data_IF_812986709191
#
_entry.id   IF_812986709191
#
_cell.length_a   1.000
_cell.length_b   1.000
_cell.length_c   1.000
_cell.angle_alpha   90.00
_cell.angle_beta   90.00
_cell.angle_gamma   90.00
#
_symmetry.space_group_name_H-M   'P 1'
#
loop_
_entity.id
_entity.type
_entity.pdbx_description
1 polymer ?
#
# COMPACT_ATOMS: atom_id res chain seq x y z
N UNK A 1 26.20 -5.05 3.58
CA UNK A 1 25.06 -3.87 4.05
C UNK A 1 24.49 -4.68 5.67
N UNK A 2 24.32 -3.49 6.63
CA UNK A 2 23.96 -4.03 7.58
C UNK A 2 25.11 -4.81 8.54
N UNK A 3 26.39 -4.28 7.85
CA UNK A 3 27.68 -5.28 8.69
C UNK A 3 28.00 -6.27 8.09
N UNK A 4 27.29 -6.68 7.18
CA UNK A 4 28.01 -7.77 6.40
C UNK A 4 27.82 -7.60 4.80
N UNK A 5 28.90 -8.09 4.16
CA UNK A 5 29.43 -8.23 3.01
C UNK A 5 28.14 -8.59 2.28
N UNK A 6 28.24 -7.31 0.66
CA UNK A 6 26.86 -7.86 -0.86
C UNK A 6 27.42 -9.23 -0.88
N UNK A 7 25.93 -9.74 -0.97
CA UNK A 7 26.20 -10.90 -1.92
C UNK A 7 26.73 -11.34 -3.42
N UNK A 8 26.61 -11.85 -4.14
CA UNK A 8 27.31 -11.25 -5.42
C UNK A 8 25.50 -11.38 -6.13
N UNK A 9 25.00 -11.83 -5.90
CA UNK A 9 23.16 -11.56 -6.28
C UNK A 9 22.58 -10.39 -6.07
N UNK A 10 23.11 -9.45 -4.72
CA UNK A 10 22.65 -8.46 -4.26
C UNK A 10 23.27 -7.03 -4.93
N UNK A 11 24.70 -7.64 -5.34
CA UNK A 11 25.69 -6.66 -5.83
C UNK A 11 27.02 -6.44 -5.76
N UNK A 12 27.24 -7.59 -5.52
CA UNK A 12 28.84 -7.45 -4.81
C UNK A 12 29.88 -7.21 -5.96
N UNK A 13 30.82 -6.27 -5.68
CA UNK A 13 31.18 -5.68 -4.52
C UNK A 13 30.58 -4.36 -4.09
N UNK A 14 29.70 -3.36 -5.17
CA UNK A 14 29.38 -2.26 -4.72
C UNK A 14 27.62 -2.28 -5.70
N UNK A 15 27.11 -1.80 -4.97
CA UNK A 15 25.71 -1.01 -5.36
C UNK A 15 24.79 -0.05 -5.51
N UNK A 16 24.32 1.25 -5.96
CA UNK A 16 23.54 1.80 -5.55
C UNK A 16 22.52 2.01 -4.61
N UNK A 17 22.25 2.78 -3.41
CA UNK A 17 21.35 2.54 -2.82
C UNK A 17 20.65 4.07 -2.63
N UNK A 18 19.30 4.40 -3.34
CA UNK A 18 19.43 5.78 -3.08
C UNK A 18 17.72 6.13 -2.50
N UNK A 19 17.56 6.38 -1.26
CA UNK A 19 16.67 6.46 -0.35
C UNK A 19 15.29 7.15 -1.09
N UNK A 20 14.33 7.43 -1.35
CA UNK A 20 12.82 7.54 -1.89
C UNK A 20 12.85 7.92 -3.31
N UNK A 21 14.13 7.10 -4.16
CA UNK A 21 13.94 7.01 -5.48
C UNK A 21 13.62 5.43 -5.75
N UNK A 22 13.14 5.07 -6.70
CA UNK A 22 12.53 3.13 -7.56
C UNK A 22 13.38 2.75 -7.72
N UNK A 23 13.39 1.86 -6.91
CA UNK A 23 14.59 0.43 -6.96
C UNK A 23 15.17 0.38 -7.73
N UNK A 24 14.34 0.01 -9.35
CA UNK A 24 14.74 0.27 -10.44
C UNK A 24 16.01 0.74 -11.03
N UNK A 25 16.04 2.15 -10.34
CA UNK A 25 17.51 3.02 -10.70
C UNK A 25 18.31 2.37 -9.57
N UNK A 26 18.31 1.72 -8.98
CA UNK A 26 19.48 1.11 -7.80
C UNK A 26 20.36 0.34 -8.50
N UNK A 27 21.39 0.96 -9.50
CA UNK A 27 22.44 -0.15 -10.08
C UNK A 27 23.21 -0.98 -9.52
N UNK A 28 23.06 -2.52 -9.09
CA UNK A 28 24.15 -3.38 -8.83
C UNK A 28 25.10 -3.83 -9.54
N UNK A 29 26.09 -4.15 -9.21
CA UNK A 29 27.29 -4.37 -9.85
C UNK A 29 28.29 -3.56 -10.65
N UNK A 30 27.86 -2.09 -9.70
CA UNK A 30 28.52 -0.62 -10.39
C UNK A 30 30.19 -0.54 -10.13
N UNK A 31 30.74 -0.46 -11.35
CA UNK A 31 31.55 -0.05 -11.78
C UNK A 31 32.37 1.43 -12.52
N UNK A 32 31.29 2.19 -12.90
CA UNK A 32 31.30 3.35 -13.28
C UNK A 32 30.29 4.17 -13.04
N UNK A 33 30.45 5.50 -12.79
CA UNK A 33 29.15 6.57 -12.92
C UNK A 33 29.63 7.66 -13.95
N UNK A 34 28.87 7.82 -15.16
CA UNK A 34 29.17 8.96 -16.28
C UNK A 34 28.31 10.01 -16.06
N UNK A 35 28.44 11.05 -15.18
CA UNK A 35 28.08 12.17 -15.64
C UNK A 35 28.00 12.95 -17.13
N UNK A 36 26.15 13.36 -17.32
CA UNK A 36 26.22 13.61 -18.87
C UNK A 36 25.13 14.51 -19.30
N UNK A 37 25.19 15.36 -20.23
CA UNK A 37 23.94 16.46 -20.26
C UNK A 37 22.80 15.90 -20.66
N UNK A 38 22.69 14.81 -21.21
CA UNK A 38 20.99 14.52 -22.05
C UNK A 38 21.35 12.77 -21.63
N UNK A 39 19.89 13.05 -21.37
CA UNK A 39 19.01 11.55 -20.50
C UNK A 39 19.76 10.21 -21.53
N UNK A 40 20.06 9.56 -20.54
CA UNK A 40 20.54 8.17 -20.94
C UNK A 40 19.31 7.39 -21.58
N UNK A 41 19.94 6.94 -23.22
CA UNK A 41 19.55 6.51 -24.23
C UNK A 41 18.96 4.73 -23.62
N UNK A 42 19.54 4.26 -22.54
CA UNK A 42 19.25 3.27 -22.16
C UNK A 42 17.45 2.79 -21.92
N UNK A 43 17.17 1.49 -22.55
CA UNK A 43 16.00 1.33 -22.42
C UNK A 43 14.86 1.33 -21.72
N UNK A 44 15.36 1.51 -20.68
CA UNK A 44 14.74 1.23 -18.68
C UNK A 44 14.67 3.05 -18.39
N UNK A 45 15.44 3.79 -19.17
CA UNK A 45 15.13 4.81 -18.81
C UNK A 45 13.70 5.49 -19.88
N UNK A 46 14.12 5.34 -21.26
CA UNK A 46 13.00 5.74 -22.43
C UNK A 46 11.61 5.02 -22.06
N UNK A 47 11.71 3.88 -21.84
CA UNK A 47 10.15 3.18 -22.11
C UNK A 47 9.89 2.67 -20.82
N UNK A 48 10.80 1.42 -20.00
CA UNK A 48 9.87 1.08 -19.19
C UNK A 48 9.68 0.95 -17.96
N UNK A 49 10.19 2.65 -17.45
CA UNK A 49 10.06 2.92 -16.08
C UNK A 49 9.67 4.36 -15.85
N UNK A 50 8.23 4.36 -16.94
CA UNK A 50 7.39 5.67 -17.27
C UNK A 50 6.19 5.58 -16.62
N UNK A 51 5.49 6.79 -15.85
CA UNK A 51 4.32 6.74 -15.71
C UNK A 51 3.50 7.23 -16.56
N UNK A 52 2.56 6.30 -17.38
CA UNK A 52 1.86 6.24 -18.93
C UNK A 52 0.25 6.90 -17.86
N UNK A 53 -0.39 7.90 -18.77
CA UNK A 53 -1.67 8.45 -18.36
C UNK A 53 -2.84 7.31 -18.35
N UNK A 54 -3.83 6.82 -17.22
CA UNK A 54 -4.58 5.73 -17.80
C UNK A 54 -5.39 5.62 -18.81
N UNK A 55 -5.24 6.89 -19.59
CA UNK A 55 -5.80 6.32 -21.17
C UNK A 55 -5.04 5.18 -22.22
N UNK A 56 -3.98 5.29 -21.59
CA UNK A 56 -2.79 4.78 -22.40
C UNK A 56 -2.51 3.61 -21.52
N UNK A 57 -3.65 2.29 -22.31
CA UNK A 57 -3.68 1.23 -21.55
C UNK A 57 -3.13 -0.01 -22.00
N UNK A 58 -2.17 0.30 -23.10
CA UNK A 58 -2.43 -0.62 -24.40
C UNK A 58 -0.85 -0.68 -25.11
N UNK A 59 0.08 -1.75 -25.01
CA UNK A 59 1.77 -1.59 -25.53
C UNK A 59 1.78 -0.85 -26.70
N UNK A 60 0.84 -0.60 -27.79
CA UNK A 60 0.40 -0.01 -28.79
C UNK A 60 0.25 1.44 -28.67
N UNK A 61 -0.69 2.16 -27.81
CA UNK A 61 -0.56 3.02 -27.62
C UNK A 61 0.47 3.59 -26.72
N UNK A 62 1.39 2.78 -25.65
CA UNK A 62 2.45 3.27 -25.60
C UNK A 62 3.39 3.42 -25.56
N UNK A 63 3.92 2.57 -27.12
CA UNK A 63 5.09 2.56 -28.21
C UNK A 63 4.92 4.33 -28.48
N UNK A 64 3.73 4.67 -28.90
CA UNK A 64 3.40 6.14 -29.37
C UNK A 64 3.66 7.45 -28.67
N UNK A 65 3.61 6.83 -27.01
CA UNK A 65 3.65 7.88 -26.09
C UNK A 65 4.97 8.22 -25.08
N UNK A 66 5.59 6.89 -25.32
CA UNK A 66 7.27 7.05 -24.16
C UNK A 66 8.07 8.58 -24.21
N UNK A 67 7.70 8.93 -25.55
CA UNK A 67 8.66 10.17 -25.39
C UNK A 67 8.15 10.99 -24.88
N UNK A 68 6.72 11.31 -24.59
CA UNK A 68 6.03 12.18 -23.49
C UNK A 68 6.11 11.94 -22.33
N UNK A 69 6.40 10.86 -21.94
CA UNK A 69 6.58 10.70 -20.36
C UNK A 69 7.44 10.75 -19.70
N UNK A 70 7.40 11.36 -18.40
CA UNK A 70 9.10 11.38 -17.76
C UNK A 70 9.18 9.86 -17.01
N UNK A 71 10.08 9.78 -16.97
CA UNK A 71 11.09 8.67 -16.23
C UNK A 71 10.58 8.76 -14.75
N UNK A 72 10.23 7.31 -14.50
CA UNK A 72 9.83 7.40 -12.73
C UNK A 72 10.85 7.56 -12.27
N UNK A 73 11.25 8.39 -11.61
CA UNK A 73 12.65 8.48 -10.59
C UNK A 73 12.20 8.73 -8.75
N UNK A 74 11.04 9.81 -8.43
CA UNK A 74 10.79 9.39 -6.95
C UNK A 74 9.72 8.69 -7.01
N UNK A 75 9.53 7.45 -5.75
CA UNK A 75 8.14 6.64 -5.51
C UNK A 75 7.29 7.65 -5.14
N UNK A 76 5.38 7.58 -5.64
CA UNK A 76 5.01 8.15 -5.08
C UNK A 76 4.62 8.07 -3.30
N UNK A 77 3.60 8.82 -2.81
CA UNK A 77 2.68 8.54 -1.68
C UNK A 77 2.48 7.01 -1.79
N UNK A 78 2.11 6.84 -1.16
CA UNK A 78 1.42 4.59 -1.30
C UNK A 78 1.09 4.46 0.57
N UNK A 79 0.15 4.06 0.51
CA UNK A 79 0.14 2.96 1.20
C UNK A 79 -0.30 1.42 1.40
N UNK A 80 -0.48 0.83 1.91
CA UNK A 80 -0.66 -1.01 1.39
C UNK A 80 -1.36 -1.28 3.16
N UNK A 81 -2.59 -2.10 2.48
CA UNK A 81 -3.28 -2.94 3.96
C UNK A 81 -2.58 -4.33 3.40
N UNK A 82 -2.12 -5.02 4.51
CA UNK A 82 -1.41 -6.53 4.45
C UNK A 82 -1.73 -6.96 5.42
N UNK A 83 -3.47 -6.80 6.66
CA UNK A 83 -4.16 -7.92 7.02
C UNK A 83 -5.53 -6.71 7.06
N UNK A 84 -6.57 -7.67 7.39
CA UNK A 84 -6.69 -8.63 6.49
C UNK A 84 -6.32 -9.07 5.38
N UNK A 85 -5.88 -9.31 4.69
CA UNK A 85 -6.23 -9.75 3.30
C UNK A 85 -6.99 -10.20 2.26
N UNK A 86 -6.75 -9.94 1.16
CA UNK A 86 -8.38 -9.83 0.21
C UNK A 86 -8.87 -11.30 -0.02
N UNK A 87 -10.25 -11.69 0.23
CA UNK A 87 -10.82 -12.75 0.53
C UNK A 87 -10.34 -13.90 2.03
N UNK A 88 -9.60 -13.04 2.93
CA UNK A 88 -9.73 -13.36 4.07
C UNK A 88 -11.17 -13.48 4.79
N UNK A 89 -11.16 -15.08 5.86
CA UNK A 89 -12.38 -15.40 6.61
C UNK A 89 -12.24 -15.12 7.84
N UNK A 90 -12.79 -13.92 8.43
CA UNK A 90 -13.48 -12.96 9.48
C UNK A 90 -14.39 -13.88 10.90
N UNK A 91 -13.55 -14.55 11.72
CA UNK A 91 -14.91 -14.85 12.22
C UNK A 91 -14.86 -14.06 13.93
N UNK A 92 -16.10 -13.51 14.05
CA UNK A 92 -16.32 -12.02 14.89
C UNK A 92 -16.24 -12.74 16.31
N UNK A 93 -16.76 -14.05 16.50
CA UNK A 93 -16.30 -14.32 17.71
C UNK A 93 -14.65 -15.10 18.01
N UNK A 94 -13.91 -14.86 17.52
CA UNK A 94 -12.73 -14.66 17.84
C UNK A 94 -12.07 -13.64 18.01
N UNK A 95 -12.64 -12.40 17.76
CA UNK A 95 -12.23 -10.93 17.38
C UNK A 95 -12.49 -10.54 19.10
N UNK A 96 -11.15 -9.75 19.58
CA UNK A 96 -11.26 -9.12 21.05
C UNK A 96 -12.11 -7.97 21.26
N UNK A 97 -13.18 -8.24 21.67
CA UNK A 97 -13.80 -6.71 21.82
C UNK A 97 -15.23 -6.78 20.26
N UNK A 98 -14.91 -7.83 19.59
CA UNK A 98 -15.65 -7.64 18.12
C UNK A 98 -14.69 -6.65 17.44
N UNK A 99 -13.45 -6.19 17.36
CA UNK A 99 -12.75 -5.36 16.97
C UNK A 99 -12.22 -5.99 15.66
N UNK A 100 -11.80 -5.78 14.57
CA UNK A 100 -11.04 -5.89 13.25
C UNK A 100 -10.29 -5.39 13.13
N UNK A 101 -8.76 -6.10 13.48
CA UNK A 101 -7.59 -5.21 13.45
C UNK A 101 -7.45 -5.38 12.14
N UNK A 102 -6.59 -4.28 11.28
CA UNK A 102 -6.41 -3.25 10.03
C UNK A 102 -4.93 -3.34 10.57
N UNK A 103 -4.29 -3.49 9.42
CA UNK A 103 -2.60 -3.06 9.69
C UNK A 103 -1.70 -3.29 8.35
N UNK A 104 -0.88 -2.55 8.17
CA UNK A 104 -0.28 -2.07 6.63
C UNK A 104 1.18 -1.49 7.04
N UNK A 105 1.52 -0.82 5.87
CA UNK A 105 2.47 -0.01 5.99
C UNK A 105 2.48 1.14 4.73
N UNK A 106 2.93 2.26 4.94
CA UNK A 106 2.80 3.71 4.04
C UNK A 106 4.42 3.88 4.05
N UNK A 107 4.26 4.73 2.40
CA UNK A 107 5.48 5.46 2.03
C UNK A 107 5.13 6.42 2.01
N UNK A 108 6.85 7.66 2.08
CA UNK A 108 6.48 9.02 1.73
C UNK A 108 7.04 8.93 0.08
N UNK A 109 6.55 10.25 -0.43
CA UNK A 109 7.05 10.44 -2.10
C UNK A 109 8.69 11.04 -1.70
N UNK A 110 9.53 10.06 -2.78
CA UNK A 110 10.37 10.31 -2.71
C UNK A 110 10.99 10.66 -1.39
N UNK A 111 11.80 11.77 -0.88
CA UNK A 111 12.12 12.19 -0.25
C UNK A 111 11.40 13.27 1.30
N UNK A 112 9.89 13.33 0.62
CA UNK A 112 8.91 14.66 1.27
C UNK A 112 8.80 13.62 2.51
N UNK A 113 9.14 12.99 3.19
CA UNK A 113 8.59 12.21 4.62
C UNK A 113 8.89 12.93 5.64
N UNK A 114 8.48 12.29 6.66
CA UNK A 114 7.67 11.04 6.88
C UNK A 114 6.25 10.83 6.92
N UNK A 115 5.73 9.72 6.61
CA UNK A 115 4.47 9.70 6.88
C UNK A 115 3.87 10.48 7.85
N UNK A 116 2.98 10.91 8.20
CA UNK A 116 2.33 11.87 9.36
C UNK A 116 0.83 11.35 9.57
N UNK A 117 0.36 10.78 8.62
CA UNK A 117 -0.95 10.52 9.05
C UNK A 117 -1.21 9.42 7.61
N UNK A 118 -1.98 8.11 8.15
CA UNK A 118 -2.45 6.90 7.16
C UNK A 118 -4.23 6.88 7.75
N UNK A 119 -5.04 6.87 7.25
CA UNK A 119 -6.78 6.51 7.33
C UNK A 119 -7.03 5.56 6.44
N UNK A 120 -8.40 5.05 6.81
CA UNK A 120 -8.87 3.99 6.57
C UNK A 120 -10.44 4.22 6.52
N UNK A 121 -10.91 3.82 5.34
CA UNK A 121 -12.70 4.21 4.59
C UNK A 121 -13.21 2.82 4.70
N UNK A 122 -13.98 2.60 5.44
CA UNK A 122 -14.70 1.56 4.91
C UNK A 122 -16.36 1.65 3.82
N UNK A 123 -15.96 2.84 3.99
CA UNK A 123 -17.71 2.94 2.77
C UNK A 123 -17.38 4.01 1.50
N UNK A 124 -16.19 3.24 0.87
CA UNK A 124 -15.87 3.82 -0.54
C UNK A 124 -15.29 5.89 -0.30
N UNK A 125 -14.44 5.70 0.80
CA UNK A 125 -14.01 7.18 0.80
C UNK A 125 -14.87 8.12 1.05
N UNK A 126 -15.94 7.65 1.54
CA UNK A 126 -17.07 8.86 2.11
C UNK A 126 -16.51 9.40 3.65
N UNK A 127 -16.22 8.45 4.43
CA UNK A 127 -15.66 8.45 5.83
C UNK A 127 -14.14 7.94 6.00
N UNK A 128 -13.79 8.91 6.77
CA UNK A 128 -12.29 8.54 6.53
C UNK A 128 -11.77 8.71 8.23
N UNK A 129 -11.27 7.09 8.93
CA UNK A 129 -11.19 7.14 10.34
C UNK A 129 -9.34 7.12 10.06
N UNK A 130 -9.11 8.00 11.35
CA UNK A 130 -7.37 8.24 11.54
C UNK A 130 -6.70 6.64 12.06
N UNK A 131 -5.61 6.20 11.80
CA UNK A 131 -4.54 5.20 11.76
C UNK A 131 -3.83 5.20 13.14
N UNK A 132 -3.39 4.16 13.68
CA UNK A 132 -1.87 4.65 14.64
C UNK A 132 -1.11 4.13 14.06
N UNK A 133 -0.25 5.01 14.05
CA UNK A 133 1.09 5.12 13.30
C UNK A 133 2.24 3.95 14.78
N UNK A 134 2.36 3.03 14.54
CA UNK A 134 3.44 2.26 15.49
C UNK A 134 4.81 2.29 15.63
N UNK A 135 5.06 2.77 14.13
CA UNK A 135 6.54 3.28 13.41
C UNK A 135 7.04 3.96 12.34
N UNK A 136 7.34 5.23 12.33
CA UNK A 136 8.33 5.26 13.51
C UNK A 136 7.26 5.59 14.69
N UNK A 137 8.01 5.95 15.85
CA UNK A 137 7.23 6.16 16.66
C UNK A 137 6.63 7.49 16.98
N UNK A 138 5.43 7.83 17.11
CA UNK A 138 5.39 9.39 17.00
C UNK A 138 5.64 10.51 17.86
N UNK A 139 5.73 9.55 18.98
CA UNK A 139 6.79 10.66 19.61
C UNK A 139 8.31 11.22 19.46
N UNK A 140 8.25 9.90 18.66
CA UNK A 140 9.94 10.44 18.08
C UNK A 140 9.90 11.07 17.02
N UNK A 141 9.01 11.29 16.16
CA UNK A 141 8.14 12.28 14.98
C UNK A 141 8.49 13.88 15.98
N UNK A 142 7.69 13.77 16.70
CA UNK A 142 7.89 14.96 17.38
C UNK A 142 9.17 15.71 18.04
N UNK A 143 10.55 14.83 18.24
CA UNK A 143 11.23 15.41 18.24
C UNK A 143 12.19 16.61 17.20
N UNK A 144 13.22 17.41 17.75
CA UNK A 144 13.76 18.32 16.59
C UNK A 144 14.84 16.98 15.75
N UNK A 145 15.15 17.26 14.03
CA UNK A 145 15.69 16.70 13.39
C UNK A 145 15.17 15.42 13.25
N UNK A 146 13.80 14.57 13.74
CA UNK A 146 12.99 14.31 13.36
C UNK A 146 12.52 13.35 11.85
N UNK A 147 11.86 14.72 11.56
CA UNK A 147 12.00 14.66 9.53
C UNK A 147 13.51 14.22 9.28
N UNK A 148 14.20 14.45 9.13
CA UNK A 148 15.56 14.56 8.88
C UNK A 148 16.10 12.62 8.38
N UNK A 149 15.67 12.07 10.14
CA UNK A 149 16.35 11.05 10.83
C UNK A 149 14.86 10.09 9.80
N UNK A 150 13.64 10.52 9.49
CA UNK A 150 12.86 9.38 9.00
C UNK A 150 12.42 9.60 7.69
N UNK A 151 12.76 11.05 7.12
CA UNK A 151 12.74 11.01 5.77
C UNK A 151 11.87 10.10 5.09
N UNK A 152 12.87 8.82 4.76
CA UNK A 152 12.52 7.79 3.54
C UNK A 152 12.16 7.03 4.56
N UNK A 153 11.31 6.68 5.66
CA UNK A 153 11.35 5.32 6.75
C UNK A 153 9.59 5.52 5.87
N UNK A 154 9.53 3.99 6.23
CA UNK A 154 8.19 3.53 5.78
C UNK A 154 7.37 3.48 7.22
N UNK A 155 6.20 3.97 7.28
CA UNK A 155 5.51 4.18 8.20
C UNK A 155 4.84 2.39 8.75
N UNK A 156 5.09 1.80 9.25
CA UNK A 156 3.73 0.86 9.73
C UNK A 156 2.77 1.40 10.90
N UNK A 157 1.69 1.04 10.31
CA UNK A 157 0.47 0.86 11.01
C UNK A 157 -0.86 0.34 11.40
N UNK A 158 -1.78 0.55 12.12
CA UNK A 158 -2.58 -0.26 12.77
C UNK A 158 -3.73 0.39 13.13
N UNK A 159 -4.99 0.15 12.54
CA UNK A 159 -6.18 0.60 12.79
C UNK A 159 -7.13 -0.76 13.75
N UNK A 160 -7.93 -0.72 14.68
CA UNK A 160 -9.27 -1.11 15.11
C UNK A 160 -10.12 -0.63 14.86
N UNK A 161 -11.24 -1.52 14.04
CA UNK A 161 -12.36 -0.89 13.53
C UNK A 161 -13.14 -1.47 14.56
N UNK A 162 -14.18 -0.75 14.66
CA UNK A 162 -15.03 -0.99 15.90
C UNK A 162 -16.12 -2.03 15.44
N UNK A 163 -16.34 -2.31 16.85
CA UNK A 163 -17.42 -4.06 16.69
C UNK A 163 -18.96 -3.59 15.91
N UNK A 164 -19.30 -2.58 15.88
CA UNK A 164 -20.25 -2.10 15.60
C UNK A 164 -20.07 -2.01 13.66
N UNK A 165 -18.81 -1.36 13.36
CA UNK A 165 -18.72 -1.54 12.07
C UNK A 165 -18.06 -2.61 11.34
N UNK A 166 -17.54 -3.34 12.34
CA UNK A 166 -17.00 -4.62 11.96
C UNK A 166 -18.14 -5.78 11.18
N UNK A 167 -19.17 -5.36 12.41
CA UNK A 167 -20.40 -6.34 11.93
C UNK A 167 -21.18 -5.74 10.44
N UNK A 168 -20.65 -4.86 10.08
CA UNK A 168 -21.20 -4.29 8.99
C UNK A 168 -20.85 -4.86 7.67
N UNK A 169 -19.27 -5.10 7.62
CA UNK A 169 -18.55 -5.43 6.55
C UNK A 169 -19.05 -6.84 5.66
N UNK A 170 -19.17 -7.09 4.75
CA UNK A 170 -19.74 -8.01 3.73
C UNK A 170 -18.62 -8.45 2.72
N UNK A 171 -19.51 -9.15 1.98
CA UNK A 171 -18.53 -9.81 0.42
C UNK A 171 -18.26 -8.37 -0.38
N UNK A 172 -18.93 -7.09 -0.19
CA UNK A 172 -19.33 -6.04 -1.47
C UNK A 172 -18.25 -4.80 -0.34
N UNK A 173 -17.83 -5.46 0.65
CA UNK A 173 -17.71 -4.07 1.26
C UNK A 173 -16.03 -3.97 0.82
N UNK A 174 -15.59 -2.69 0.70
CA UNK A 174 -14.11 -2.61 0.44
C UNK A 174 -13.63 -1.54 1.48
N UNK A 175 -12.54 -2.40 1.61
CA UNK A 175 -11.39 -1.17 2.96
C UNK A 175 -10.46 -1.10 2.14
N UNK A 176 -10.50 0.81 2.01
CA UNK A 176 -9.30 1.08 1.56
C UNK A 176 -8.72 1.86 3.02
N UNK A 177 -7.35 2.03 2.14
CA UNK A 177 -6.24 2.77 3.26
C UNK A 177 -6.05 3.83 1.92
N UNK A 178 -4.99 5.12 2.82
CA UNK A 178 -4.41 6.48 2.49
C UNK A 178 -3.25 7.30 3.12
N UNK A 179 -2.11 7.22 2.72
CA UNK A 179 -1.35 7.68 3.66
C UNK A 179 -1.18 9.31 2.94
N UNK A 180 -0.90 10.62 4.02
CA UNK A 180 -0.32 11.52 3.83
C UNK A 180 1.14 12.05 4.32
N UNK A 181 1.95 12.47 3.61
CA UNK A 181 3.25 12.57 4.13
C UNK A 181 3.50 13.93 4.57
N UNK A 182 4.51 13.89 5.52
CA UNK A 182 5.10 15.50 5.53
C UNK A 182 4.72 16.75 5.02
N UNK A 183 5.18 16.72 3.70
CA UNK A 183 4.92 17.37 2.35
C UNK A 183 3.71 17.98 1.85
N UNK A 184 2.60 16.93 2.56
CA UNK A 184 1.06 17.18 2.46
C UNK A 184 0.80 16.09 1.03
N UNK A 185 1.63 15.47 0.59
CA UNK A 185 1.19 14.75 0.06
C UNK A 185 0.03 13.25 -0.10
N UNK A 186 -0.69 13.20 -0.44
CA UNK A 186 -1.53 12.00 -0.07
C UNK A 186 -2.16 11.66 -1.70
N UNK A 187 -2.94 10.50 -1.26
CA UNK A 187 -3.25 9.62 -2.53
C UNK A 187 -4.69 10.16 -2.03
N UNK A 188 -4.97 10.32 -3.85
CA UNK A 188 -6.44 10.68 -4.21
C UNK A 188 -7.12 9.52 -4.96
N UNK A 189 -8.32 9.91 -5.26
CA UNK A 189 -9.54 9.03 -5.53
C UNK A 189 -9.07 9.13 -7.07
N UNK A 190 -8.47 9.93 -7.50
CA UNK A 190 -8.41 9.82 -8.95
C UNK A 190 -7.56 8.72 -9.43
N UNK A 191 -6.30 8.53 -8.37
CA UNK A 191 -5.53 7.65 -8.57
C UNK A 191 -5.60 6.47 -8.48
N UNK A 192 -6.91 6.38 -8.52
CA UNK A 192 -7.36 4.64 -8.28
C UNK A 192 -7.21 3.78 -9.78
N UNK A 193 -7.14 4.63 -10.47
CA UNK A 193 -7.37 4.46 -12.21
C UNK A 193 -6.06 3.96 -12.69
N UNK A 194 -5.79 1.90 -12.94
CA UNK A 194 -4.82 1.40 -12.91
C UNK A 194 -3.93 2.33 -14.82
N UNK A 195 -2.55 2.57 -14.43
CA UNK A 195 -2.23 2.72 -15.74
C UNK A 195 -1.50 1.64 -16.59
N UNK A 196 -1.14 1.46 -17.29
CA UNK A 196 -0.53 0.42 -18.32
C UNK A 196 0.66 -0.13 -17.70
N UNK A 197 0.71 -1.68 -17.06
CA UNK A 197 1.56 -1.90 -16.10
C UNK A 197 1.72 -1.92 -15.00
N UNK A 198 1.02 -0.62 -14.34
CA UNK A 198 1.07 -0.21 -12.97
C UNK A 198 2.41 0.46 -12.40
N UNK A 199 3.05 0.89 -13.26
CA UNK A 199 4.06 1.92 -12.94
C UNK A 199 3.87 2.90 -12.30
N UNK A 200 4.47 3.12 -10.84
CA UNK A 200 4.52 4.22 -9.99
C UNK A 200 2.53 4.52 -9.46
N UNK A 201 2.33 3.66 -10.31
CA UNK A 201 0.51 3.65 -9.04
C UNK A 201 0.48 3.73 -7.96
N UNK A 202 -0.51 4.53 -7.33
CA UNK A 202 -0.43 5.20 -5.91
C UNK A 202 -1.93 5.33 -5.50
N UNK A 203 -2.89 4.54 -6.43
CA UNK A 203 -4.51 4.59 -5.57
C UNK A 203 -4.21 3.83 -4.24
N UNK A 204 -5.51 3.78 -3.81
CA UNK A 204 -5.56 3.82 -2.38
C UNK A 204 -5.30 2.40 -2.32
N UNK A 205 -4.52 2.07 -0.82
CA UNK A 205 -4.44 0.15 -0.53
C UNK A 205 -5.71 0.04 -0.40
N UNK A 206 -6.20 -1.38 -0.98
CA UNK A 206 -7.69 -2.11 -0.38
C UNK A 206 -7.59 -3.22 -0.73
N UNK A 207 -8.31 -3.56 0.28
CA UNK A 207 -9.14 -4.92 0.64
C UNK A 207 -10.53 -5.20 0.10
N UNK A 208 -11.07 -6.50 -0.52
CA UNK A 208 -12.02 -6.62 -0.50
C UNK A 208 -12.37 -8.45 -0.76
N UNK A 209 -13.75 -8.38 -1.04
CA UNK A 209 -14.44 -9.75 -0.41
C UNK A 209 -13.79 -10.58 1.00
N UNK A 210 -13.90 -9.90 1.82
CA UNK A 210 -13.93 -10.48 3.35
C UNK A 210 -15.33 -11.62 3.24
N UNK A 211 -14.92 -12.76 4.06
CA UNK A 211 -15.84 -13.38 4.29
C UNK A 211 -16.38 -12.90 6.05
N UNK A 212 -17.21 -12.65 6.55
CA UNK A 212 -17.71 -12.37 8.22
C UNK A 212 -18.61 -13.80 8.52
N UNK A 213 -17.80 -13.92 9.52
CA UNK A 213 -18.64 -15.18 10.00
C UNK A 213 -19.07 -14.94 11.15
N UNK A 214 -20.37 -15.28 11.97
CA UNK A 214 -20.55 -15.75 13.31
C UNK A 214 -20.82 -16.89 13.21
N UNK A 215 -19.79 -17.86 13.88
CA UNK A 215 -20.16 -19.01 13.96
C UNK A 215 -21.17 -19.40 15.71
N UNK A 216 -22.00 -18.60 16.20
CA UNK A 216 -23.41 -18.57 16.66
C UNK A 216 -24.47 -18.57 16.20
N UNK A 217 -24.57 -17.42 14.93
CA UNK A 217 -25.38 -17.35 14.32
C UNK A 217 -25.57 -18.73 13.25
N UNK A 218 -24.35 -19.37 12.62
CA UNK A 218 -24.56 -20.51 12.16
C UNK A 218 -24.97 -21.38 12.53
N UNK A 219 -24.74 -22.19 13.99
CA UNK A 219 -25.06 -22.79 14.79
C UNK A 219 -26.03 -22.72 14.89
N UNK A 220 -26.80 -21.46 15.67
CA UNK A 220 -28.77 -21.44 15.87
C UNK A 220 -29.54 -21.43 14.77
N UNK A 221 -28.86 -21.07 13.29
CA UNK A 221 -29.79 -21.49 12.18
C UNK A 221 -29.34 -23.32 11.63
N UNK A 222 -28.51 -23.30 12.09
CA UNK A 222 -28.33 -25.12 11.61
C UNK A 222 -29.04 -25.61 12.32
N UNK A 223 -29.49 -25.45 13.83
CA UNK A 223 -30.29 -25.93 15.16
C UNK A 223 -31.74 -25.64 14.76
N UNK A 224 -31.83 -24.64 13.91
CA UNK A 224 -33.29 -24.54 13.87
C UNK A 224 -34.06 -25.07 12.62
N UNK A 225 -32.73 -25.50 11.68
CA UNK A 225 -33.69 -26.50 10.22
C UNK A 225 -33.56 -27.90 11.15
N UNK A 226 -32.87 -28.11 12.12
CA UNK A 226 -33.27 -29.47 12.38
C UNK A 226 -34.20 -29.67 13.41
N UNK A 227 -34.94 -28.78 13.81
CA UNK A 227 -36.42 -28.31 14.31
C UNK A 227 -37.69 -28.40 13.42
N UNK A 228 -37.26 -27.57 12.59
CA UNK A 228 -38.35 -27.87 11.52
C UNK A 228 -38.80 -28.79 10.44
N UNK A 229 -37.95 -29.87 10.34
CA UNK A 229 -38.02 -31.28 9.63
C UNK A 229 -38.45 -31.93 10.53
N UNK A 230 -39.23 -31.94 11.80
CA UNK A 230 -40.22 -32.67 12.83
C UNK A 230 -41.46 -33.94 11.87
N UNK A 231 -40.90 -35.00 11.56
CA UNK A 231 -41.88 -35.66 10.71
C UNK A 231 -43.08 -35.01 11.27
N UNK A 232 -44.04 -34.89 10.52
CA UNK A 232 -45.78 -35.23 10.26
C UNK A 232 -46.26 -36.83 10.13
N UNK A 233 -46.36 -37.43 11.09
CA UNK A 233 -46.65 -38.92 11.29
C UNK A 233 -48.21 -38.75 10.56
#
# INVERSE_FOLDING_TARGET
MNGAPLTINHGFPLRIVIPGIAGARWTKWLDRITVQGEESSNFYMQRDYKILPPEIDTRKKANDYWHKAKPLQMMPVNSAICYPATGDTIFLDKLTHGELEIAGYALPKGDEGPIIKVEISTDQGKTWDESRILYPNPEELCKPGATEKYRWTWAIWQHKLPAEKTKKIDKSTKIWSRATDKAGNIQKAEDIKWNFRGVGYNGFGEVKTLNIIDTHELSRRAGNMKLGNGYKA
#
